data_IF_338834128155
#
_entry.id   IF_338834128155
#
_cell.length_a   1.000
_cell.length_b   1.000
_cell.length_c   1.000
_cell.angle_alpha   90.00
_cell.angle_beta   90.00
_cell.angle_gamma   90.00
#
_symmetry.space_group_name_H-M   'P 1'
#
loop_
_entity.id
_entity.type
_entity.pdbx_description
1 polymer ?
#
# COMPACT_ATOMS: atom_id res chain seq x y z
N UNK A 1 -13.85 -2.53 27.54
CA UNK A 1 -13.04 -1.72 26.47
C UNK A 1 -12.81 -2.14 24.89
N UNK A 2 -13.12 -1.38 24.07
CA UNK A 2 -13.67 -1.80 23.07
C UNK A 2 -12.39 -2.14 22.60
N UNK A 3 -11.87 -3.16 21.58
CA UNK A 3 -10.41 -3.60 21.22
C UNK A 3 -10.03 -2.29 20.73
N UNK A 4 -10.90 -1.57 19.57
CA UNK A 4 -10.84 -0.98 18.71
C UNK A 4 -10.20 0.46 19.73
N UNK A 5 -10.37 1.05 20.93
CA UNK A 5 -9.74 1.98 21.55
C UNK A 5 -8.67 1.92 22.06
N UNK A 6 -7.83 0.47 21.89
CA UNK A 6 -6.73 0.48 22.76
C UNK A 6 -5.78 0.49 21.28
N UNK A 7 -6.88 0.30 20.31
CA UNK A 7 -5.71 0.68 18.83
C UNK A 7 -5.48 1.70 18.56
N UNK A 8 -6.50 2.77 18.81
CA UNK A 8 -6.20 4.14 18.90
C UNK A 8 -5.46 4.36 19.57
N UNK A 9 -5.52 4.31 20.69
CA UNK A 9 -4.30 4.74 22.03
C UNK A 9 -3.01 4.59 21.24
N UNK A 10 -2.71 3.11 20.99
CA UNK A 10 -1.48 2.70 21.04
C UNK A 10 -1.22 3.83 19.42
N UNK A 11 -1.88 4.09 18.23
CA UNK A 11 -1.93 4.69 17.27
C UNK A 11 -1.41 5.60 17.67
N UNK A 12 -2.50 7.05 18.72
CA UNK A 12 -1.67 8.18 19.04
C UNK A 12 -0.17 8.06 19.70
N UNK A 13 0.11 6.88 20.19
CA UNK A 13 1.38 6.91 21.06
C UNK A 13 2.58 7.33 19.59
N UNK A 14 2.47 6.32 18.80
CA UNK A 14 2.71 6.23 17.27
C UNK A 14 3.16 7.37 16.83
N UNK A 15 2.05 8.40 16.47
CA UNK A 15 1.18 9.62 15.98
C UNK A 15 2.40 10.82 16.81
N UNK A 16 2.71 10.65 18.28
CA UNK A 16 3.45 11.95 18.95
C UNK A 16 4.69 11.45 18.69
N UNK A 17 5.35 9.99 18.44
CA UNK A 17 6.56 9.79 17.78
C UNK A 17 7.11 10.50 16.82
N UNK A 18 6.19 10.70 15.93
CA UNK A 18 5.94 10.75 14.36
C UNK A 18 6.47 12.59 14.37
N UNK A 19 5.30 13.30 15.07
CA UNK A 19 5.80 14.56 15.42
C UNK A 19 7.42 14.76 15.81
N UNK A 20 7.81 14.20 16.60
CA UNK A 20 9.37 14.41 17.07
C UNK A 20 10.26 13.99 15.85
N UNK A 21 10.03 13.33 14.94
CA UNK A 21 11.21 12.86 13.83
C UNK A 21 10.80 13.28 12.68
N UNK A 22 9.45 13.82 12.27
CA UNK A 22 9.12 14.46 11.19
C UNK A 22 10.32 15.68 10.55
N UNK A 23 10.42 17.14 11.33
CA UNK A 23 10.78 17.63 11.30
C UNK A 23 12.51 17.55 10.74
N UNK A 24 13.12 16.24 11.27
CA UNK A 24 14.06 15.76 10.58
C UNK A 24 14.23 15.15 9.62
N UNK A 25 13.21 14.63 9.21
CA UNK A 25 12.95 13.69 7.66
C UNK A 25 13.27 14.85 6.57
N UNK A 26 12.87 15.87 6.73
CA UNK A 26 12.67 17.10 5.74
C UNK A 26 14.04 17.91 5.35
N UNK A 27 14.88 17.53 6.32
CA UNK A 27 16.56 17.51 6.48
C UNK A 27 17.47 16.59 6.18
N UNK A 28 16.62 15.43 6.00
CA UNK A 28 17.99 13.99 6.44
C UNK A 28 18.40 14.02 4.60
N UNK A 29 20.09 13.46 5.33
CA UNK A 29 20.73 13.09 4.07
C UNK A 29 20.01 11.71 3.22
N UNK A 30 19.28 11.06 4.10
CA UNK A 30 18.56 10.05 3.43
C UNK A 30 17.76 10.88 1.86
N UNK A 31 16.96 12.07 2.42
CA UNK A 31 16.15 12.70 1.25
C UNK A 31 17.16 13.04 0.63
N UNK A 32 18.24 13.31 0.64
CA UNK A 32 19.00 14.47 -0.19
C UNK A 32 19.78 13.20 -1.51
N UNK A 33 20.27 11.83 -0.67
CA UNK A 33 20.56 10.55 -1.55
C UNK A 33 19.42 10.00 -2.20
N UNK A 34 18.38 9.63 -1.73
CA UNK A 34 17.05 9.24 -2.03
C UNK A 34 15.97 9.78 -2.36
N UNK A 35 15.65 10.87 -3.32
CA UNK A 35 14.44 11.58 -3.41
C UNK A 35 13.44 11.20 -3.53
N UNK A 36 13.13 10.12 -4.99
CA UNK A 36 12.37 9.46 -5.04
C UNK A 36 12.06 8.52 -4.36
N UNK A 37 12.46 8.08 -3.54
CA UNK A 37 12.36 6.92 -2.76
C UNK A 37 11.46 7.56 -1.15
N UNK A 38 12.23 8.43 -0.68
CA UNK A 38 11.61 9.78 0.00
C UNK A 38 10.22 9.80 -0.40
N UNK A 39 9.94 10.22 -1.63
CA UNK A 39 8.83 10.80 -1.92
C UNK A 39 7.75 9.85 -1.72
N UNK A 40 7.88 8.79 -2.23
CA UNK A 40 7.27 7.06 -2.23
C UNK A 40 6.84 6.69 -0.60
N UNK A 41 7.87 6.88 0.12
CA UNK A 41 7.50 6.73 1.62
C UNK A 41 6.68 7.13 2.07
N UNK A 42 6.72 8.42 1.70
CA UNK A 42 5.80 9.76 2.33
C UNK A 42 4.50 9.10 1.50
N UNK A 43 4.39 9.55 0.16
CA UNK A 43 2.97 8.83 -0.35
C UNK A 43 2.11 7.54 0.81
N UNK A 44 3.20 6.48 0.93
CA UNK A 44 2.68 5.18 1.70
C UNK A 44 2.28 5.54 3.20
N UNK A 45 3.04 6.14 3.75
CA UNK A 45 3.32 6.53 5.29
C UNK A 45 1.86 7.09 5.61
N UNK A 46 1.34 8.72 4.05
CA UNK A 46 0.43 9.67 4.31
C UNK A 46 -1.24 8.39 3.67
N UNK A 47 -1.20 8.06 3.09
CA UNK A 47 -2.00 7.33 2.83
C UNK A 47 -2.35 5.82 3.02
N UNK A 48 -1.50 5.93 4.13
CA UNK A 48 -1.46 4.05 4.64
C UNK A 48 -2.22 4.73 5.74
N UNK A 49 -1.95 6.23 6.67
CA UNK A 49 -2.32 6.66 8.08
C UNK A 49 -4.12 6.90 7.64
N UNK A 50 -4.65 7.93 6.45
CA UNK A 50 -5.55 7.92 6.16
C UNK A 50 -6.66 6.57 5.70
N UNK A 51 -6.17 5.64 5.31
CA UNK A 51 -6.70 4.14 4.89
C UNK A 51 -6.82 3.74 6.03
N UNK A 52 -6.32 3.76 6.82
CA UNK A 52 -6.53 3.22 8.17
C UNK A 52 -7.26 4.20 9.41
N UNK A 53 -7.21 5.31 9.49
CA UNK A 53 -8.02 6.25 10.28
C UNK A 53 -9.63 5.79 9.63
N UNK A 54 -9.78 6.06 8.81
CA UNK A 54 -10.84 5.51 7.60
C UNK A 54 -11.53 4.34 8.15
N UNK A 55 -10.70 2.99 8.27
CA UNK A 55 -10.95 1.79 8.66
C UNK A 55 -11.37 1.56 10.21
N UNK A 56 -11.02 2.60 11.04
CA UNK A 56 -11.51 2.75 12.16
C UNK A 56 -12.41 3.45 13.04
N UNK A 57 -12.86 4.39 12.12
CA UNK A 57 -14.15 5.48 11.84
C UNK A 57 -15.12 4.42 11.35
N UNK A 58 -14.94 3.73 10.18
CA UNK A 58 -16.23 2.75 9.97
C UNK A 58 -16.25 1.11 10.68
N UNK A 59 -15.83 1.02 11.76
CA UNK A 59 -15.70 -0.03 12.26
C UNK A 59 -16.38 0.20 13.55
N UNK A 60 -16.47 1.47 14.01
CA UNK A 60 -17.05 2.68 14.55
C UNK A 60 -18.46 3.17 14.84
N UNK A 61 -18.20 3.18 13.78
CA UNK A 61 -19.58 3.64 12.98
C UNK A 61 -20.55 2.52 12.54
N UNK A 62 -20.57 1.07 12.85
CA UNK A 62 -20.63 -0.29 11.98
C UNK A 62 -20.84 0.06 10.91
N UNK A 63 -20.28 0.20 10.01
CA UNK A 63 -19.79 0.27 8.25
C UNK A 63 -19.14 -1.11 7.88
N UNK A 64 -19.60 -2.07 8.04
CA UNK A 64 -18.90 -3.18 7.99
C UNK A 64 -18.60 -3.25 6.63
N UNK A 65 -19.13 -3.49 5.03
CA UNK A 65 -18.93 -2.99 3.81
C UNK A 65 -18.11 -1.97 3.55
N UNK A 66 -18.20 -0.84 4.41
CA UNK A 66 -16.67 0.57 4.15
C UNK A 66 -15.54 -0.03 4.74
N UNK A 67 -15.87 -0.74 5.77
CA UNK A 67 -14.56 -1.38 6.50
C UNK A 67 -13.81 -2.12 5.94
N UNK A 68 -14.36 -3.44 4.54
CA UNK A 68 -14.02 -4.26 4.15
C UNK A 68 -13.30 -3.64 2.54
N UNK A 69 -13.77 -2.65 2.54
CA UNK A 69 -13.44 -2.34 0.94
C UNK A 69 -11.95 -1.38 1.18
N UNK A 70 -12.30 -0.21 2.33
CA UNK A 70 -10.98 0.47 3.03
C UNK A 70 -9.86 -0.82 2.82
N UNK A 71 -10.13 -2.06 3.80
CA UNK A 71 -9.03 -2.86 4.25
C UNK A 71 -8.14 -3.51 2.91
N UNK A 72 -9.15 -3.76 1.72
CA UNK A 72 -8.38 -4.18 0.49
C UNK A 72 -7.49 -3.54 -0.13
N UNK A 73 -7.71 -2.16 0.49
CA UNK A 73 -6.91 -0.95 -0.41
C UNK A 73 -5.51 -0.70 0.69
N UNK A 74 -5.63 -0.60 2.16
CA UNK A 74 -4.58 -0.89 2.86
C UNK A 74 -3.41 -1.94 2.62
N UNK A 75 -4.08 -3.33 2.50
CA UNK A 75 -3.20 -4.21 1.81
C UNK A 75 -2.70 -3.94 0.51
N UNK A 76 -3.18 -3.61 -0.04
CA UNK A 76 -2.46 -3.05 -1.82
C UNK A 76 -1.59 -1.99 -1.40
N UNK A 77 -1.66 -1.28 -0.45
CA UNK A 77 -0.14 0.08 0.23
C UNK A 77 0.68 -0.67 0.63
N UNK A 78 0.24 -1.39 1.79
CA UNK A 78 1.28 -1.97 2.45
C UNK A 78 1.93 -3.39 1.42
N UNK A 79 1.15 -3.94 0.60
CA UNK A 79 2.22 -4.98 0.00
C UNK A 79 2.96 -3.99 -1.03
N UNK A 80 2.95 -2.47 -1.86
CA UNK A 80 3.31 -2.16 -2.74
C UNK A 80 4.40 -1.35 -2.15
N UNK A 81 4.68 -0.83 -1.09
CA UNK A 81 5.40 -0.48 0.42
C UNK A 81 6.65 -1.63 0.69
N UNK A 82 6.15 -2.53 0.67
CA UNK A 82 7.31 -3.85 0.82
C UNK A 82 7.55 -4.13 -0.45
N UNK A 83 7.27 -4.07 -1.39
CA UNK A 83 7.64 -4.30 -2.67
C UNK A 83 8.97 -2.47 -2.79
N UNK A 84 8.54 -1.66 -2.47
CA UNK A 84 9.61 -0.99 -2.64
C UNK A 84 10.79 -0.52 -1.05
N UNK A 85 10.22 -1.33 -0.10
CA UNK A 85 11.64 -1.51 0.76
C UNK A 85 12.45 -2.82 0.11
N UNK A 86 12.30 -3.48 -0.23
CA UNK A 86 12.65 -4.88 -0.60
C UNK A 86 13.73 -4.54 -1.68
N UNK A 87 13.49 -4.13 -2.82
CA UNK A 87 14.11 -3.09 -3.62
C UNK A 87 14.91 -2.34 -3.45
N UNK A 88 14.79 -1.50 -2.64
CA UNK A 88 15.15 -0.44 -2.56
C UNK A 88 16.70 -1.43 -1.47
N UNK A 89 16.02 -1.70 0.02
CA UNK A 89 17.09 -2.84 0.39
C UNK A 89 18.17 -4.03 -0.59
N UNK A 90 17.88 -3.97 -1.26
CA UNK A 90 18.86 -4.70 -2.45
C UNK A 90 19.87 -3.92 -3.05
N UNK A 91 19.61 -2.80 -3.69
CA UNK A 91 20.51 -1.76 -4.45
C UNK A 91 20.63 -0.79 -3.60
N UNK A 92 20.21 -0.36 -2.65
CA UNK A 92 20.41 0.95 -1.92
C UNK A 92 20.75 2.15 -2.95
N UNK A 93 19.49 1.96 -4.02
CA UNK A 93 19.73 3.30 -5.02
C UNK A 93 18.21 3.69 -5.24
N UNK A 94 18.24 4.73 -5.91
CA UNK A 94 16.72 5.74 -6.22
C UNK A 94 15.92 4.97 -7.19
N UNK A 95 16.89 4.43 -7.90
CA UNK A 95 16.36 3.96 -9.68
C UNK A 95 14.85 3.26 -9.41
N UNK A 96 14.89 2.33 -8.50
CA UNK A 96 13.58 1.46 -8.48
C UNK A 96 12.71 2.52 -8.21
N UNK A 97 12.70 3.48 -7.61
CA UNK A 97 11.51 4.68 -7.36
C UNK A 97 11.58 5.17 -8.28
N UNK A 98 12.55 5.59 -8.92
CA UNK A 98 12.04 6.98 -9.89
C UNK A 98 11.35 5.84 -11.18
N UNK A 99 11.67 4.82 -11.55
CA UNK A 99 11.39 4.13 -12.04
C UNK A 99 9.76 3.43 -12.10
N UNK A 100 9.43 3.53 -10.95
CA UNK A 100 8.21 3.37 -10.30
C UNK A 100 7.24 4.29 -10.36
N UNK A 101 7.79 5.72 -10.04
CA UNK A 101 6.81 6.65 -10.39
C UNK A 101 6.69 6.65 -12.05
N UNK A 102 7.96 7.40 -12.55
CA UNK A 102 7.75 7.11 -13.82
C UNK A 102 6.93 6.30 -14.89
N UNK A 103 6.85 4.94 -14.39
CA UNK A 103 5.74 4.00 -15.38
C UNK A 103 4.59 4.34 -14.97
N UNK A 104 4.13 4.41 -13.35
CA UNK A 104 2.93 4.99 -12.73
C UNK A 104 2.61 5.80 -12.95
N UNK A 105 3.03 6.77 -13.27
CA UNK A 105 2.73 7.85 -14.02
C UNK A 105 1.72 7.47 -15.31
N UNK A 106 2.67 7.41 -16.29
CA UNK A 106 2.55 6.65 -17.85
C UNK A 106 1.63 5.91 -17.75
N UNK A 107 1.35 4.93 -16.92
CA UNK A 107 0.17 3.82 -16.86
C UNK A 107 -1.23 4.59 -16.72
N UNK A 108 -0.99 5.52 -15.71
CA UNK A 108 -2.43 6.38 -15.83
C UNK A 108 -3.05 6.91 -16.61
N UNK A 109 -2.22 7.73 -17.01
CA UNK A 109 -2.16 8.62 -18.66
C UNK A 109 -2.58 7.20 -19.69
N UNK A 110 -1.89 6.29 -19.87
CA UNK A 110 -2.50 5.81 -21.09
C UNK A 110 -4.00 4.92 -20.50
N UNK A 111 -4.26 4.31 -19.51
CA UNK A 111 -6.00 3.82 -18.44
C UNK A 111 -6.90 5.19 -18.99
N UNK A 112 -6.69 6.67 -18.64
CA UNK A 112 -7.40 7.45 -19.29
C UNK A 112 -7.85 7.39 -20.78
N UNK A 113 -6.39 7.31 -21.60
CA UNK A 113 -6.72 7.78 -22.89
C UNK A 113 -7.78 6.38 -23.51
N UNK A 114 -6.62 5.04 -23.22
CA UNK A 114 -7.87 4.05 -23.36
C UNK A 114 -9.56 4.18 -22.81
N UNK A 115 -9.75 4.21 -21.45
CA UNK A 115 -10.84 5.13 -21.46
C UNK A 115 -12.08 5.94 -22.36
N UNK A 116 -10.64 7.24 -22.41
CA UNK A 116 -11.92 7.90 -23.88
C UNK A 116 -11.98 7.39 -25.29
N UNK A 117 -11.08 6.29 -25.53
CA UNK A 117 -11.19 5.30 -26.66
C UNK A 117 -12.46 4.61 -26.41
N UNK A 118 -12.86 3.87 -25.57
CA UNK A 118 -13.63 3.60 -25.36
C UNK A 118 -15.38 4.10 -25.31
N UNK A 119 -15.21 5.06 -24.56
CA UNK A 119 -16.05 6.34 -25.18
C UNK A 119 -16.75 6.46 -26.03
N UNK A 120 -15.52 6.33 -27.20
CA UNK A 120 -15.35 6.79 -28.82
C UNK A 120 -16.28 5.52 -29.63
N UNK A 121 -15.60 4.30 -28.88
CA UNK A 121 -16.49 3.47 -29.63
C UNK A 121 -17.91 3.12 -28.93
N UNK A 122 -18.48 3.65 -28.00
CA UNK A 122 -19.86 3.71 -28.09
C UNK A 122 -20.90 4.34 -29.47
N UNK A 123 -20.01 5.28 -30.08
CA UNK A 123 -20.80 5.65 -30.97
C UNK A 123 -20.06 5.62 -32.44
N UNK A 124 -19.12 4.97 -32.21
CA UNK A 124 -18.25 4.31 -33.54
C UNK A 124 -17.17 3.10 -33.15
N UNK A 125 -18.02 1.82 -33.16
CA UNK A 125 -17.38 0.89 -32.29
C UNK A 125 -16.28 0.70 -33.73
N UNK A 126 -15.71 1.14 -34.78
CA UNK A 126 -14.34 0.93 -35.57
C UNK A 126 -13.37 1.61 -34.73
N UNK A 127 -13.28 2.73 -33.84
CA UNK A 127 -12.20 4.11 -33.69
C UNK A 127 -11.47 3.16 -33.13
N UNK A 128 -10.39 3.41 -33.44
CA UNK A 128 -9.31 3.28 -32.49
C UNK A 128 -7.64 3.87 -33.30
N UNK A 129 -7.10 4.21 -32.21
CA UNK A 129 -6.25 5.08 -32.40
C UNK A 129 -5.17 4.19 -33.74
N UNK A 130 -4.66 4.36 -34.80
CA UNK A 130 -3.78 3.56 -35.55
C UNK A 130 -2.47 2.91 -35.14
N UNK A 131 -2.03 4.39 -34.48
CA UNK A 131 -0.44 3.99 -34.28
C UNK A 131 -0.17 4.72 -32.64
N UNK A 132 -0.40 3.97 -31.45
CA UNK A 132 -0.51 3.77 -30.10
C UNK A 132 0.75 4.99 -29.81
N UNK A 133 2.43 4.65 -30.29
CA UNK A 133 3.56 4.86 -30.36
C UNK A 133 3.59 6.35 -30.39
N UNK A 134 3.57 6.61 -31.70
CA UNK A 134 3.08 7.74 -32.71
C UNK A 134 2.23 9.01 -31.71
N UNK A 135 1.30 8.19 -31.57
CA UNK A 135 0.15 8.76 -30.85
C UNK A 135 0.57 9.43 -29.22
N UNK A 136 1.59 8.69 -28.94
CA UNK A 136 1.83 9.27 -27.15
C UNK A 136 3.21 9.59 -27.01
N UNK A 137 4.35 9.90 -28.22
CA UNK A 137 5.50 10.29 -28.18
C UNK A 137 5.92 11.86 -27.85
N UNK A 138 5.13 12.36 -27.99
CA UNK A 138 4.64 13.69 -27.73
C UNK A 138 4.35 14.01 -25.76
N UNK A 139 3.87 13.23 -25.79
CA UNK A 139 3.34 12.98 -23.81
C UNK A 139 4.35 12.80 -23.07
N UNK A 140 4.12 14.19 -21.77
CA UNK A 140 5.80 14.09 -21.29
C UNK A 140 6.01 12.75 -20.56
N UNK A 141 5.11 11.93 -20.41
CA UNK A 141 4.92 11.13 -19.60
C UNK A 141 5.61 9.76 -20.82
N UNK A 142 5.82 9.98 -21.79
CA UNK A 142 5.86 8.90 -22.96
C UNK A 142 6.76 9.06 -23.65
N UNK A 143 7.69 10.44 -23.51
CA UNK A 143 8.91 11.18 -24.20
C UNK A 143 10.19 10.24 -24.52
N UNK A 144 10.33 8.61 -23.71
CA UNK A 144 11.05 8.16 -24.23
C UNK A 144 10.66 6.24 -23.89
N UNK A 145 9.61 6.19 -23.92
CA UNK A 145 8.86 4.95 -23.77
C UNK A 145 7.47 4.60 -24.73
N UNK A 146 7.83 3.37 -25.07
CA UNK A 146 6.59 2.85 -25.97
C UNK A 146 5.49 2.38 -24.99
N UNK A 147 4.15 2.31 -25.52
CA UNK A 147 3.09 1.67 -24.99
C UNK A 147 3.08 0.24 -24.25
N UNK A 148 4.23 -0.97 -25.23
CA UNK A 148 4.52 -2.06 -24.86
C UNK A 148 5.44 -1.37 -23.63
N UNK A 149 6.25 -1.07 -23.33
CA UNK A 149 7.42 -0.95 -22.64
C UNK A 149 6.45 -0.56 -21.17
N UNK A 150 5.53 0.39 -21.24
CA UNK A 150 4.59 0.60 -19.71
C UNK A 150 3.65 -0.43 -19.78
N UNK A 151 3.25 -1.19 -20.56
CA UNK A 151 2.28 -2.13 -19.61
C UNK A 151 3.24 -3.38 -19.43
N UNK A 152 4.35 -3.85 -19.87
CA UNK A 152 5.25 -4.57 -19.50
C UNK A 152 5.70 -4.52 -17.81
N UNK A 153 6.25 -3.38 -18.21
CA UNK A 153 7.02 -2.69 -15.99
C UNK A 153 5.68 -2.85 -15.83
N UNK A 154 4.83 -1.64 -15.49
CA UNK A 154 3.80 -1.64 -14.56
C UNK A 154 2.93 -3.50 -14.22
N UNK A 155 2.87 -4.28 -15.52
CA UNK A 155 2.56 -5.64 -14.79
C UNK A 155 3.41 -6.35 -13.35
N UNK A 156 4.55 -5.78 -13.37
CA UNK A 156 5.07 -6.18 -12.24
C UNK A 156 4.50 -5.54 -11.02
N UNK A 157 3.89 -3.97 -11.41
CA UNK A 157 3.81 -3.65 -9.92
C UNK A 157 1.93 -4.36 -9.82
N UNK A 158 1.32 -5.69 -10.42
CA UNK A 158 0.27 -5.77 -9.91
C UNK A 158 0.35 -6.70 -8.92
N UNK A 159 -0.68 -6.75 -8.03
CA UNK A 159 -0.57 -6.99 -6.61
C UNK A 159 0.13 -8.60 -6.28
N UNK A 160 -0.55 -9.58 -7.28
CA UNK A 160 -0.14 -10.90 -7.15
C UNK A 160 1.67 -11.70 -7.76
N UNK A 161 1.98 -10.05 -8.77
CA UNK A 161 3.57 -10.09 -8.86
C UNK A 161 4.72 -10.01 -8.21
N UNK A 162 4.02 -8.66 -7.13
CA UNK A 162 4.72 -7.96 -6.12
C UNK A 162 4.50 -9.32 -5.07
N UNK A 163 3.55 -9.75 -4.61
CA UNK A 163 3.57 -10.95 -3.52
C UNK A 163 4.61 -12.24 -4.14
N UNK A 164 4.62 -12.52 -5.26
CA UNK A 164 5.03 -13.24 -5.83
C UNK A 164 6.85 -13.32 -5.51
N UNK A 165 6.95 -11.94 -6.43
CA UNK A 165 8.70 -11.35 -5.73
C UNK A 165 8.99 -11.40 -4.45
N UNK A 166 7.83 -11.42 -3.56
CA UNK A 166 8.54 -10.98 -2.17
C UNK A 166 8.80 -12.61 -1.70
N UNK A 167 7.43 -13.29 -2.27
CA UNK A 167 7.63 -14.81 -1.50
C UNK A 167 9.26 -15.04 -2.09
N UNK A 168 9.48 -14.73 -3.34
CA UNK A 168 10.58 -15.78 -4.13
C UNK A 168 12.19 -14.88 -2.92
N UNK A 169 12.01 -13.89 -2.39
CA UNK A 169 13.03 -13.37 -2.00
C UNK A 169 13.04 -13.63 -0.48
N UNK A 170 11.89 -13.98 0.31
CA UNK A 170 11.94 -14.05 1.62
C UNK A 170 11.93 -15.87 1.64
N UNK A 171 11.40 -16.77 0.87
CA UNK A 171 12.04 -18.12 0.95
C UNK A 171 13.10 -18.75 1.51
N UNK A 172 13.91 -18.03 1.09
CA UNK A 172 15.35 -17.93 1.43
C UNK A 172 15.69 -18.17 2.64
N UNK A 173 15.25 -17.45 3.64
CA UNK A 173 15.02 -17.27 4.84
C UNK A 173 14.41 -17.74 5.98
N UNK A 174 13.05 -17.57 5.78
CA UNK A 174 11.44 -18.19 6.66
C UNK A 174 10.25 -18.33 5.91
N UNK A 175 10.07 -19.88 6.69
CA UNK A 175 8.77 -20.19 6.10
C UNK A 175 7.36 -19.75 6.76
N UNK A 176 7.57 -18.88 7.86
CA UNK A 176 6.48 -18.39 8.34
C UNK A 176 6.18 -17.19 7.38
N UNK A 177 7.15 -16.20 6.56
CA UNK A 177 6.79 -14.93 5.62
C UNK A 177 6.16 -15.97 4.61
N UNK A 178 6.02 -17.32 3.84
CA UNK A 178 5.91 -17.57 3.33
C UNK A 178 4.52 -18.03 3.08
N UNK A 179 4.30 -18.29 4.46
CA UNK A 179 2.73 -18.46 5.10
C UNK A 179 1.85 -17.22 4.95
N UNK A 180 2.29 -16.04 5.78
CA UNK A 180 1.59 -14.51 5.71
C UNK A 180 1.37 -14.00 4.44
N UNK A 181 2.34 -14.57 3.37
CA UNK A 181 2.22 -13.96 2.32
C UNK A 181 0.93 -14.67 1.37
N UNK A 182 0.88 -15.58 1.36
CA UNK A 182 -0.51 -17.04 1.48
C UNK A 182 -1.99 -16.78 2.00
N UNK A 183 -1.82 -15.85 2.82
CA UNK A 183 -3.05 -15.62 3.67
C UNK A 183 -3.67 -14.43 3.28
N UNK A 184 -2.35 -13.38 2.72
CA UNK A 184 -2.59 -11.98 2.01
C UNK A 184 -3.54 -12.07 1.28
N UNK A 185 -2.75 -13.30 0.00
CA UNK A 185 -3.76 -13.44 -1.29
C UNK A 185 -4.87 -14.30 -1.43
N UNK A 186 -4.96 -14.41 -0.31
CA UNK A 186 -6.44 -15.54 -0.18
C UNK A 186 -7.72 -13.96 0.61
N UNK A 187 -6.80 -13.42 1.63
CA UNK A 187 -7.92 -12.25 2.39
C UNK A 187 -7.95 -11.16 1.18
N UNK A 188 -6.74 -10.74 0.57
CA UNK A 188 -7.19 -9.84 -0.99
C UNK A 188 -8.43 -10.13 -1.84
N UNK A 189 -8.30 -11.62 -2.10
CA UNK A 189 -9.22 -11.91 -2.96
C UNK A 189 -10.33 -12.42 -2.32
N UNK A 190 -10.93 -12.52 -1.76
CA UNK A 190 -12.14 -12.80 -0.46
C UNK A 190 -12.64 -11.12 -0.62
N UNK A 191 -12.09 -10.06 -0.16
CA UNK A 191 -12.23 -8.62 -0.42
C UNK A 191 -12.54 -8.23 -1.48
N UNK A 192 -12.44 -8.63 -2.71
CA UNK A 192 -12.85 -8.10 -4.16
C UNK A 192 -14.32 -8.08 -4.53
N UNK A 193 -14.81 -8.76 -4.00
CA UNK A 193 -16.56 -8.75 -3.55
C UNK A 193 -16.79 -7.86 -2.77
N UNK A 194 -16.19 -6.83 -1.81
CA UNK A 194 -16.44 -5.64 -1.92
C UNK A 194 -16.80 -4.62 -2.51
N UNK A 195 -15.66 -4.60 -3.28
CA UNK A 195 -15.37 -3.44 -3.93
C UNK A 195 -15.81 -3.78 -5.30
N UNK A 196 -16.13 -5.12 -6.50
CA UNK A 196 -16.97 -5.07 -7.33
C UNK A 196 -18.42 -5.48 -6.87
N UNK A 197 -18.75 -6.10 -6.01
CA UNK A 197 -20.55 -5.78 -5.87
C UNK A 197 -21.13 -6.94 -5.92
N UNK A 198 -20.06 -7.85 -5.99
CA UNK A 198 -20.25 -9.46 -5.50
C UNK A 198 -21.00 -9.77 -4.74
N UNK A 199 -21.83 -11.13 -5.02
CA UNK A 199 -22.52 -12.00 -3.95
C UNK A 199 -21.82 -12.30 -2.93
N UNK A 200 -21.38 -12.61 -3.05
CA UNK A 200 -20.06 -13.08 -1.72
C UNK A 200 -20.27 -12.14 -0.42
N UNK A 201 -20.15 -10.99 -1.20
CA UNK A 201 -20.18 -10.02 -0.09
C UNK A 201 -21.13 -9.85 0.64
N UNK A 202 -22.19 -10.05 0.21
CA UNK A 202 -23.84 -9.68 0.72
C UNK A 202 -24.00 -11.12 1.55
N UNK A 203 -23.82 -12.22 1.40
CA UNK A 203 -23.66 -13.46 1.87
C UNK A 203 -22.95 -13.25 3.34
N UNK A 204 -21.81 -12.87 2.98
CA UNK A 204 -20.78 -12.56 4.30
C UNK A 204 -21.34 -11.78 5.63
N UNK A 205 -22.03 -10.38 4.47
CA UNK A 205 -22.81 -9.84 5.72
C UNK A 205 -23.96 -10.65 6.84
N UNK A 206 -24.70 -10.81 5.54
CA UNK A 206 -25.75 -11.75 5.75
C UNK A 206 -25.41 -12.77 7.48
N UNK A 207 -24.41 -13.46 7.21
CA UNK A 207 -23.30 -14.20 8.14
C UNK A 207 -23.26 -13.15 9.57
N UNK A 208 -23.25 -12.33 8.98
CA UNK A 208 -22.20 -11.20 10.09
C UNK A 208 -23.25 -10.91 11.05
N UNK A 209 -24.75 -11.28 11.06
CA UNK A 209 -26.32 -10.64 11.23
C UNK A 209 -25.85 -10.39 12.72
N UNK A 210 -25.41 -10.20 13.38
CA UNK A 210 -25.40 -9.90 14.98
C UNK A 210 -23.87 -9.13 15.83
N UNK A 211 -24.18 -8.38 16.20
CA UNK A 211 -23.38 -7.19 17.07
C UNK A 211 -21.95 -7.97 17.20
N UNK A 212 -21.97 -8.77 18.20
CA UNK A 212 -21.12 -10.15 18.70
C UNK A 212 -19.79 -10.44 17.76
N UNK A 213 -20.69 -10.93 16.59
CA UNK A 213 -19.73 -11.64 14.72
C UNK A 213 -19.14 -10.35 14.27
N UNK A 214 -19.87 -9.12 14.32
CA UNK A 214 -19.10 -7.82 13.34
C UNK A 214 -18.26 -7.41 14.18
N UNK A 215 -18.47 -7.12 15.83
CA UNK A 215 -17.30 -6.95 16.62
C UNK A 215 -15.99 -7.52 16.43
N UNK A 216 -16.03 -8.82 16.56
CA UNK A 216 -14.91 -10.12 16.28
C UNK A 216 -14.56 -9.51 15.36
N UNK A 217 -14.82 -9.57 14.32
CA UNK A 217 -14.19 -8.95 12.53
C UNK A 217 -13.77 -7.75 12.70
N UNK A 218 -14.20 -6.28 13.12
CA UNK A 218 -13.88 -5.21 13.09
C UNK A 218 -12.41 -5.11 14.50
N UNK A 219 -12.57 -5.61 15.44
CA UNK A 219 -11.16 -6.06 16.07
C UNK A 219 -10.18 -6.73 15.22
N UNK A 220 -10.48 -7.57 14.58
CA UNK A 220 -9.04 -8.47 13.55
C UNK A 220 -8.75 -7.87 12.72
N UNK A 221 -9.94 -6.87 11.91
CA UNK A 221 -9.48 -5.56 10.78
C UNK A 221 -8.73 -4.31 11.60
N UNK A 222 -9.32 -3.80 12.42
CA UNK A 222 -8.80 -2.58 13.09
C UNK A 222 -6.84 -3.51 13.75
N UNK A 223 -6.91 -4.61 14.25
CA UNK A 223 -6.14 -5.01 14.94
C UNK A 223 -4.83 -5.01 13.82
N UNK A 224 -5.12 -5.74 12.55
CA UNK A 224 -4.43 -5.48 10.99
C UNK A 224 -3.88 -4.54 10.51
N UNK A 225 -4.71 -4.08 10.34
CA UNK A 225 -4.86 -2.48 9.82
C UNK A 225 -3.80 -1.87 10.69
N UNK A 226 -4.12 -1.79 12.29
CA UNK A 226 -2.70 -0.64 12.88
C UNK A 226 -1.47 -1.69 12.83
N UNK A 227 -1.25 -3.26 12.50
CA UNK A 227 -0.18 -3.46 12.07
C UNK A 227 0.86 -2.96 10.81
N UNK A 228 0.00 -3.03 9.83
CA UNK A 228 0.30 -2.76 8.47
C UNK A 228 0.11 -1.35 8.03
N UNK A 229 -0.57 -0.68 9.25
CA UNK A 229 0.13 0.99 8.83
C UNK A 229 1.16 1.57 9.18
N UNK A 230 1.42 0.78 10.52
CA UNK A 230 2.25 1.15 11.42
C UNK A 230 3.56 0.75 10.80
N UNK A 231 3.54 -0.64 10.29
CA UNK A 231 4.92 -0.98 10.04
C UNK A 231 5.40 -0.18 8.53
N UNK A 232 4.27 0.09 8.40
CA UNK A 232 5.07 0.77 7.10
C UNK A 232 5.97 2.50 7.86
N UNK A 233 5.37 2.70 8.82
CA UNK A 233 6.37 3.79 9.75
C UNK A 233 8.02 3.00 9.81
N UNK A 234 7.70 2.23 10.53
CA UNK A 234 8.41 1.42 11.20
C UNK A 234 9.62 0.91 10.04
N UNK A 235 9.65 0.31 9.12
CA UNK A 235 10.52 -0.20 7.96
C UNK A 235 11.01 1.25 7.45
N UNK A 236 10.21 2.41 7.37
CA UNK A 236 10.48 3.85 6.52
C UNK A 236 11.52 4.49 7.50
N UNK A 237 11.13 4.28 8.93
CA UNK A 237 12.87 4.50 9.52
C UNK A 237 14.12 3.94 10.18
N UNK A 238 13.68 2.10 9.43
CA UNK A 238 14.76 1.57 9.42
C UNK A 238 15.70 1.89 8.30
N UNK A 239 14.88 2.46 6.86
CA UNK A 239 15.77 3.15 6.13
C UNK A 239 15.89 4.53 6.56
N UNK A 240 15.66 5.18 7.12
CA UNK A 240 16.13 6.36 7.23
C UNK A 240 17.42 6.16 8.22
N UNK A 241 17.28 5.09 9.40
CA UNK A 241 18.10 4.60 9.57
C UNK A 241 20.12 4.41 9.15
N UNK A 242 19.51 3.85 8.34
CA UNK A 242 20.72 3.59 7.08
C UNK A 242 21.37 5.03 6.95
N UNK A 243 21.17 5.92 6.56
CA UNK A 243 21.67 7.36 6.53
C UNK A 243 22.24 8.13 7.89
N UNK A 244 21.82 8.54 8.75
CA UNK A 244 21.72 8.25 10.02
C UNK A 244 21.32 7.66 11.18
N UNK A 245 22.09 6.90 11.36
CA UNK A 245 21.55 5.94 12.80
C UNK A 245 21.25 6.45 13.64
N UNK A 246 22.00 7.27 14.45
CA UNK A 246 21.96 7.52 15.71
C UNK A 246 20.91 9.00 15.67
N UNK A 247 20.08 9.58 14.62
CA UNK A 247 19.03 10.23 14.61
C UNK A 247 17.41 9.48 14.74
N UNK A 248 17.25 8.27 13.71
CA UNK A 248 16.38 7.82 13.24
C UNK A 248 16.28 6.20 14.47
N UNK A 249 17.42 6.00 14.80
CA UNK A 249 17.24 4.35 15.40
C UNK A 249 16.17 4.56 16.84
N UNK A 250 16.77 5.51 17.64
CA UNK A 250 15.68 5.91 18.53
C UNK A 250 14.20 5.51 18.66
N UNK A 251 13.61 6.13 17.63
CA UNK A 251 12.14 6.11 17.25
C UNK A 251 11.77 5.33 16.53
N UNK A 252 12.84 4.43 15.68
CA UNK A 252 12.87 3.09 15.00
C UNK A 252 12.14 2.13 16.31
N UNK A 253 13.32 2.27 17.55
CA UNK A 253 12.69 1.01 18.82
C UNK A 253 11.83 1.66 19.62
N UNK A 254 11.78 2.76 19.77
CA UNK A 254 9.88 3.36 20.57
C UNK A 254 8.61 3.00 19.80
N UNK A 255 8.51 2.97 18.55
CA UNK A 255 7.96 2.43 17.64
C UNK A 255 7.61 0.64 17.97
N UNK A 256 8.46 -0.04 17.25
CA UNK A 256 8.75 -1.11 17.60
C UNK A 256 8.18 -1.87 19.59
N UNK A 257 8.60 -0.91 19.96
CA UNK A 257 8.05 -1.05 21.43
C UNK A 257 6.23 -1.69 21.49
N UNK A 258 5.79 -0.28 20.79
CA UNK A 258 4.22 0.09 20.91
C UNK A 258 3.84 -0.90 20.03
N UNK A 259 4.37 -1.85 19.27
CA UNK A 259 3.81 -2.47 18.10
C UNK A 259 3.91 -3.70 18.87
N UNK A 260 5.06 -4.06 19.68
CA UNK A 260 4.93 -5.65 20.43
C UNK A 260 3.71 -5.55 21.56
N UNK A 261 3.48 -4.53 21.79
CA UNK A 261 1.95 -4.36 22.82
C UNK A 261 0.65 -4.95 22.50
N UNK A 262 0.83 -4.98 20.94
CA UNK A 262 -0.35 -5.80 20.34
C UNK A 262 -0.70 -7.51 21.04
N UNK A 263 0.49 -7.95 21.18
CA UNK A 263 0.71 -9.13 21.60
C UNK A 263 0.54 -9.60 22.76
N UNK A 264 0.87 -8.56 23.21
CA UNK A 264 0.34 -8.79 24.92
C UNK A 264 -0.93 -8.26 25.34
#
# INVERSE_FOLDING_TARGET
MNDIEKYRDLDDEIFEILKEYFPQITSSEFKKNYHATYLLLGMFDTSGTFIKNSIFDSCEADDYYGAKILFRSLIEHFVRFKYLFVNWGKTKSDDFAKNYMDYGNAREVLDIIKARVSEQQLYDQNFKIKDWDNFLKDHPDFKNKTRQEVENETRKYAFKNIVRFLNSEFRKSDEGMSSFLGQIIIEYSNLSSYVHGGMKSYNEMMLANTDKKREIEYNRICGLTFQMSNSIKLFSLLMYAQTEREVFSKYYLRVDEILKKMND
#
